data_IF_245886159663
#
_entry.id   IF_245886159663
#
_cell.length_a   1.000
_cell.length_b   1.000
_cell.length_c   1.000
_cell.angle_alpha   90.00
_cell.angle_beta   90.00
_cell.angle_gamma   90.00
#
_symmetry.space_group_name_H-M   'P 1'
#
loop_
_entity.id
_entity.type
_entity.pdbx_description
1 polymer ?
#
# COMPACT_ATOMS: atom_id res chain seq x y z
N UNK A 1 6.44 14.26 3.81
CA UNK A 1 6.87 14.21 3.88
C UNK A 1 8.09 14.09 5.52
N UNK A 2 8.43 12.71 5.95
CA UNK A 2 8.66 13.32 7.68
C UNK A 2 10.06 12.78 7.28
N UNK A 3 11.20 13.23 8.18
CA UNK A 3 12.20 12.74 8.63
C UNK A 3 11.85 11.02 9.16
N UNK A 4 12.95 9.90 9.02
CA UNK A 4 13.06 8.92 9.66
C UNK A 4 12.65 8.45 10.93
N UNK A 5 13.26 9.78 11.68
CA UNK A 5 13.36 9.53 13.09
C UNK A 5 12.13 10.42 13.94
N UNK A 6 11.42 10.81 13.27
CA UNK A 6 10.15 10.99 13.66
C UNK A 6 9.37 10.01 13.49
N UNK A 7 9.25 9.13 12.60
CA UNK A 7 8.34 7.95 12.63
C UNK A 7 9.04 6.66 13.69
N UNK A 8 9.94 6.47 13.79
CA UNK A 8 10.86 5.80 14.41
C UNK A 8 11.86 5.68 15.15
N UNK A 9 11.56 6.78 15.96
CA UNK A 9 12.45 7.34 17.65
C UNK A 9 12.80 6.38 17.85
N UNK A 10 12.75 5.39 17.90
CA UNK A 10 13.15 4.20 19.34
C UNK A 10 14.37 3.36 18.13
N UNK A 11 14.06 3.53 16.59
CA UNK A 11 15.42 2.90 16.40
C UNK A 11 16.71 3.95 16.26
N UNK A 12 17.84 3.53 16.70
CA UNK A 12 18.77 3.95 16.66
C UNK A 12 19.47 4.37 15.16
N UNK A 13 18.99 4.16 14.59
CA UNK A 13 19.55 4.17 12.95
C UNK A 13 18.67 5.22 12.32
N UNK A 14 17.50 4.97 12.28
CA UNK A 14 16.74 6.46 12.16
C UNK A 14 17.01 7.59 11.86
N UNK A 15 17.82 8.10 13.34
CA UNK A 15 18.16 9.08 13.52
C UNK A 15 19.36 9.91 12.45
N UNK A 16 20.13 8.78 12.30
CA UNK A 16 21.25 9.44 11.14
C UNK A 16 21.06 9.08 9.74
N UNK A 17 19.48 8.70 8.88
CA UNK A 17 19.20 8.53 7.78
C UNK A 17 18.43 10.06 6.89
N UNK A 18 19.88 10.70 6.26
CA UNK A 18 19.33 11.89 5.53
C UNK A 18 18.80 11.90 4.33
N UNK A 19 19.08 10.23 3.80
CA UNK A 19 18.74 10.66 2.13
C UNK A 19 17.49 9.61 1.56
N UNK A 20 16.64 9.42 2.68
CA UNK A 20 15.28 8.51 2.97
C UNK A 20 14.36 9.71 3.85
N UNK A 21 13.02 9.20 3.53
CA UNK A 21 12.15 9.54 4.47
C UNK A 21 10.65 9.37 4.09
N UNK A 22 9.75 8.87 4.97
CA UNK A 22 8.44 8.70 5.02
C UNK A 22 7.37 10.04 3.87
N UNK A 23 6.60 8.95 3.16
CA UNK A 23 5.60 10.01 2.74
C UNK A 23 4.20 9.14 2.61
N UNK A 24 3.90 9.90 3.65
CA UNK A 24 2.36 9.76 4.65
C UNK A 24 2.96 9.13 5.54
N UNK A 25 1.69 7.74 6.30
CA UNK A 25 2.45 6.96 7.12
C UNK A 25 2.89 5.50 6.72
N UNK A 26 3.14 5.28 5.82
CA UNK A 26 2.98 4.13 5.40
C UNK A 26 4.27 3.57 3.77
N UNK A 27 4.54 4.67 3.34
CA UNK A 27 5.27 4.91 2.36
C UNK A 27 7.01 5.04 2.27
N UNK A 28 7.86 4.31 2.50
CA UNK A 28 9.11 4.50 2.50
C UNK A 28 10.25 5.07 1.11
N UNK A 29 10.67 5.98 1.24
CA UNK A 29 11.01 6.65 -0.42
C UNK A 29 12.45 6.63 0.10
N UNK A 30 13.56 6.35 -0.84
CA UNK A 30 14.87 6.58 -0.63
C UNK A 30 15.17 7.03 -2.00
N UNK A 31 15.23 8.42 -2.45
CA UNK A 31 15.57 8.93 -3.75
C UNK A 31 16.93 8.58 -4.04
N UNK A 32 17.29 8.74 -5.58
CA UNK A 32 18.42 8.30 -6.48
C UNK A 32 19.26 9.52 -6.37
N UNK A 33 20.33 10.06 -5.48
CA UNK A 33 20.93 11.25 -5.21
C UNK A 33 22.47 11.40 -5.84
N UNK A 34 22.69 10.16 -6.22
CA UNK A 34 24.31 9.88 -6.95
C UNK A 34 23.77 9.85 -8.71
N UNK A 35 25.10 9.74 -9.22
CA UNK A 35 25.58 9.94 -10.70
C UNK A 35 25.67 8.24 -11.00
N UNK A 36 26.30 7.91 -10.18
CA UNK A 36 26.18 6.08 -10.31
C UNK A 36 25.28 5.35 -9.75
N UNK A 37 24.02 5.98 -9.88
CA UNK A 37 22.59 5.30 -9.64
C UNK A 37 22.40 4.51 -8.24
N UNK A 38 23.35 4.08 -7.67
CA UNK A 38 23.13 3.21 -6.50
C UNK A 38 22.99 4.40 -5.59
N UNK A 39 21.95 3.35 -4.43
CA UNK A 39 21.26 3.71 -3.57
C UNK A 39 21.48 2.54 -2.53
N UNK A 40 21.88 3.61 -1.35
CA UNK A 40 21.53 2.75 -0.03
C UNK A 40 20.67 2.70 0.88
N UNK A 41 19.62 2.45 1.37
CA UNK A 41 18.92 2.74 1.59
C UNK A 41 18.54 1.78 3.12
N UNK A 42 17.77 1.65 4.30
CA UNK A 42 17.78 1.27 5.30
C UNK A 42 16.11 0.79 5.63
N UNK A 43 15.86 -0.26 5.59
CA UNK A 43 14.10 -0.53 6.06
C UNK A 43 14.06 -1.21 7.57
N UNK A 44 13.29 0.18 8.54
CA UNK A 44 13.17 -0.37 9.63
C UNK A 44 12.53 -1.84 9.60
N UNK A 45 12.79 -2.28 11.44
CA UNK A 45 11.83 -3.60 11.52
C UNK A 45 10.53 -3.98 10.45
N UNK A 46 10.32 -4.80 10.52
CA UNK A 46 9.29 -5.52 10.01
C UNK A 46 8.98 -5.65 8.62
N UNK A 47 7.72 -5.86 7.50
CA UNK A 47 7.80 -6.46 6.51
C UNK A 47 7.60 -5.37 5.68
N UNK A 48 8.36 -5.07 4.42
CA UNK A 48 8.20 -3.85 3.40
C UNK A 48 8.32 -4.47 1.69
N UNK A 49 7.10 -4.01 1.54
CA UNK A 49 6.70 -4.17 0.10
C UNK A 49 7.18 -3.53 -0.80
N UNK A 50 8.16 -3.78 -1.71
CA UNK A 50 8.32 -2.88 -3.13
C UNK A 50 7.27 -2.20 -3.64
N UNK A 51 7.32 -1.11 -3.78
CA UNK A 51 5.58 -0.90 -4.80
C UNK A 51 5.49 -1.29 -6.25
N UNK A 52 6.77 -0.74 -6.79
CA UNK A 52 6.78 -1.18 -7.90
C UNK A 52 6.91 -2.61 -8.48
N UNK A 53 7.51 -3.64 -7.83
CA UNK A 53 7.97 -5.07 -8.31
C UNK A 53 7.04 -6.03 -7.00
N UNK A 54 6.39 -5.59 -6.61
CA UNK A 54 5.62 -6.76 -5.37
C UNK A 54 6.64 -7.12 -4.46
N UNK A 55 8.11 -7.18 -4.71
CA UNK A 55 8.87 -8.12 -3.89
C UNK A 55 8.72 -7.46 -2.16
N UNK A 56 8.78 -8.27 -1.71
CA UNK A 56 8.79 -8.39 0.08
C UNK A 56 10.06 -8.79 0.98
N UNK A 57 10.44 -7.56 1.61
CA UNK A 57 11.90 -7.60 1.92
C UNK A 57 11.71 -7.52 3.87
N UNK A 58 12.72 -8.18 4.81
CA UNK A 58 12.30 -7.60 5.65
C UNK A 58 13.22 -7.11 6.24
N UNK A 59 12.80 -6.01 7.43
CA UNK A 59 13.33 -4.90 7.68
C UNK A 59 14.21 -5.29 8.43
N UNK A 60 15.03 -4.15 9.54
CA UNK A 60 16.15 -4.07 10.31
C UNK A 60 17.33 -4.05 9.63
N UNK A 61 17.36 -3.72 8.33
CA UNK A 61 18.66 -4.11 8.08
C UNK A 61 18.80 -2.79 6.38
N UNK A 62 19.81 -2.48 6.12
CA UNK A 62 20.85 -1.78 5.13
C UNK A 62 19.94 -2.83 3.88
N UNK A 63 19.83 -2.25 2.87
CA UNK A 63 20.17 -2.47 0.98
C UNK A 63 20.85 -1.72 0.62
N UNK A 64 20.93 -1.92 -0.99
CA UNK A 64 21.38 -1.63 -1.64
C UNK A 64 20.98 -2.09 -3.39
N UNK A 65 20.77 -1.11 -4.03
CA UNK A 65 20.80 -1.21 -5.10
C UNK A 65 20.84 -0.14 -6.21
N UNK A 66 21.13 -0.96 -7.26
CA UNK A 66 21.35 -0.16 -8.88
C UNK A 66 19.57 0.82 -9.05
N UNK A 67 19.35 2.20 -9.81
CA UNK A 67 18.17 2.50 -9.62
C UNK A 67 18.49 3.25 -11.64
N UNK A 68 17.50 3.11 -11.98
CA UNK A 68 17.03 4.35 -13.56
C UNK A 68 16.61 5.46 -13.20
N UNK A 69 16.58 6.35 -14.28
CA UNK A 69 15.83 7.79 -14.43
C UNK A 69 14.70 7.52 -14.03
N UNK A 70 13.20 6.10 -14.56
CA UNK A 70 12.20 5.78 -14.09
C UNK A 70 11.70 4.89 -12.66
N UNK A 71 12.94 4.43 -12.54
CA UNK A 71 12.93 3.77 -10.95
C UNK A 71 13.43 4.80 -9.39
N UNK A 72 13.55 4.15 -8.56
CA UNK A 72 13.51 4.37 -6.85
C UNK A 72 13.22 3.55 -5.76
N UNK A 73 13.62 3.04 -4.71
CA UNK A 73 13.34 2.43 -3.71
C UNK A 73 12.13 3.23 -3.28
N UNK A 74 11.20 2.30 -3.38
CA UNK A 74 9.70 2.83 -2.65
C UNK A 74 9.05 1.53 -2.47
N UNK A 75 8.85 1.62 -1.15
CA UNK A 75 8.10 0.56 -0.16
C UNK A 75 7.26 1.01 0.48
N UNK A 76 6.72 -0.26 0.75
CA UNK A 76 4.82 -0.30 1.63
C UNK A 76 5.43 -1.15 3.21
N UNK A 77 4.98 0.04 3.74
CA UNK A 77 5.23 -1.20 5.34
C UNK A 77 3.92 -2.09 5.53
N UNK A 78 4.06 -2.82 5.76
CA UNK A 78 3.06 -3.96 6.28
C UNK A 78 1.91 -3.53 6.92
N UNK A 79 1.06 -4.39 7.00
CA UNK A 79 -0.54 -3.50 7.51
C UNK A 79 -1.30 -2.40 6.96
N UNK A 80 -0.47 -2.21 6.01
CA UNK A 80 -1.34 -0.72 5.26
C UNK A 80 -2.53 -1.08 4.01
N UNK A 81 -3.52 -0.33 4.38
CA UNK A 81 -4.36 0.10 2.69
C UNK A 81 -4.43 1.28 2.51
N UNK A 82 -3.77 1.24 1.26
CA UNK A 82 -3.66 2.69 0.31
C UNK A 82 -4.53 2.97 -0.81
N UNK A 83 -5.00 4.15 -0.55
CA UNK A 83 -6.24 4.16 -2.08
C UNK A 83 -4.87 5.13 -2.88
N UNK A 84 -5.31 4.35 -4.03
CA UNK A 84 -5.04 5.38 -5.24
C UNK A 84 -5.90 5.91 -6.17
N UNK A 85 -6.22 7.13 -6.62
CA UNK A 85 -7.07 7.65 -7.70
C UNK A 85 -7.31 6.80 -8.84
N UNK A 86 -8.22 7.01 -9.81
CA UNK A 86 -8.35 6.70 -11.53
C UNK A 86 -7.92 7.06 -12.03
N UNK A 87 -7.93 8.86 -11.37
CA UNK A 87 -7.40 9.80 -12.58
C UNK A 87 -6.37 10.03 -12.59
N UNK A 88 -5.74 10.70 -13.22
CA UNK A 88 -4.30 10.98 -13.44
C UNK A 88 -3.59 12.24 -14.09
N UNK A 89 -4.48 12.51 -14.71
CA UNK A 89 -4.62 13.95 -15.13
C UNK A 89 -5.11 15.32 -14.71
N UNK A 90 -5.43 15.17 -13.68
CA UNK A 90 -5.98 16.32 -12.97
C UNK A 90 -6.48 15.89 -11.00
N UNK A 91 -6.59 16.94 -10.71
CA UNK A 91 -6.48 16.56 -9.08
C UNK A 91 -8.31 16.92 -8.81
N UNK A 92 -8.98 17.41 -9.56
CA UNK A 92 -9.98 18.12 -9.15
C UNK A 92 -11.19 16.91 -9.40
N UNK A 93 -11.43 15.81 -8.97
CA UNK A 93 -12.27 14.66 -8.96
C UNK A 93 -12.62 14.28 -7.49
N UNK A 94 -14.16 13.91 -7.26
CA UNK A 94 -14.39 12.64 -6.50
C UNK A 94 -13.49 11.42 -6.39
N UNK A 95 -12.10 11.56 -5.41
CA UNK A 95 -11.65 10.58 -5.15
C UNK A 95 -12.19 9.38 -4.93
N UNK A 96 -13.43 9.24 -4.31
CA UNK A 96 -13.92 7.73 -4.37
C UNK A 96 -14.76 6.92 -5.41
N UNK A 97 -14.70 7.97 -6.95
CA UNK A 97 -14.73 7.63 -8.29
C UNK A 97 -13.96 6.20 -8.68
N UNK A 98 -13.95 5.23 -8.59
CA UNK A 98 -13.39 4.42 -9.44
C UNK A 98 -11.46 4.17 -8.74
N UNK A 99 -11.87 4.20 -7.37
CA UNK A 99 -10.61 4.18 -6.12
C UNK A 99 -9.93 2.43 -6.26
N UNK A 100 -8.88 2.77 -6.38
CA UNK A 100 -8.43 1.40 -6.25
C UNK A 100 -7.63 1.36 -4.78
N UNK A 101 -8.35 0.32 -3.59
CA UNK A 101 -7.52 -0.10 -2.57
C UNK A 101 -6.29 -1.03 -2.67
N UNK A 102 -5.10 -0.85 -2.18
CA UNK A 102 -4.16 -1.63 -2.32
C UNK A 102 -3.66 -2.11 -1.30
N UNK A 103 -4.17 -3.10 -0.31
CA UNK A 103 -4.03 -3.89 1.00
C UNK A 103 -2.50 -5.17 0.90
N UNK A 104 -1.58 -4.49 1.75
CA UNK A 104 -0.80 -4.89 2.14
C UNK A 104 -0.35 -5.62 3.03
N UNK A 105 0.28 -7.03 3.13
CA UNK A 105 0.54 -8.05 4.26
C UNK A 105 -0.43 -7.83 5.09
N UNK A 106 -1.33 -7.51 5.47
CA UNK A 106 -2.24 -7.36 6.36
C UNK A 106 -1.97 -9.11 7.56
N UNK A 107 -1.46 -9.05 8.52
CA UNK A 107 -1.39 -10.07 9.94
C UNK A 107 -2.74 -10.18 10.11
N UNK A 108 -2.31 -11.35 10.36
CA UNK A 108 -3.86 -11.98 10.85
C UNK A 108 -4.31 -11.10 12.53
N UNK A 109 -5.67 -10.92 12.38
CA UNK A 109 -6.15 -10.53 13.83
C UNK A 109 -5.95 -8.62 13.61
N UNK A 110 -5.21 -8.19 12.64
CA UNK A 110 -4.65 -6.82 12.47
C UNK A 110 -5.75 -6.22 11.82
N UNK A 111 -5.93 -5.18 11.81
CA UNK A 111 -7.00 -3.80 11.08
C UNK A 111 -6.17 -2.77 10.91
N UNK A 112 -6.25 -2.38 9.26
CA UNK A 112 -5.84 -1.27 9.24
C UNK A 112 -7.08 -0.23 8.54
N UNK A 113 -6.72 0.84 8.44
CA UNK A 113 -7.67 2.12 7.91
C UNK A 113 -6.50 3.17 6.61
N UNK A 114 -7.88 3.54 5.65
CA UNK A 114 -7.40 4.52 4.89
C UNK A 114 -8.01 5.25 4.74
N UNK A 115 -8.12 6.66 5.04
CA UNK A 115 -8.87 8.22 5.20
C UNK A 115 -8.70 8.84 3.79
N UNK A 116 -9.95 8.87 3.10
CA UNK A 116 -9.87 9.72 1.81
C UNK A 116 -10.60 10.83 2.04
N UNK A 117 -9.72 12.24 1.56
CA UNK A 117 -10.37 13.35 1.21
C UNK A 117 -10.56 13.87 0.37
N UNK A 118 -11.29 14.96 0.10
CA UNK A 118 -11.85 15.35 -0.63
C UNK A 118 -10.49 16.41 -1.35
N UNK A 119 -10.72 17.45 -2.03
CA UNK A 119 -9.52 18.47 -3.08
C UNK A 119 -9.38 20.01 -2.00
N UNK A 120 -10.64 19.52 -1.01
CA UNK A 120 -10.51 20.84 0.20
C UNK A 120 -9.62 20.60 1.49
N UNK A 121 -9.58 18.79 1.74
CA UNK A 121 -8.88 18.15 2.85
C UNK A 121 -10.33 17.67 3.60
N UNK A 122 -11.38 17.65 3.01
CA UNK A 122 -12.55 17.25 4.16
C UNK A 122 -12.57 16.25 4.17
N UNK A 123 -12.77 14.65 4.96
CA UNK A 123 -12.71 13.39 4.93
C UNK A 123 -14.14 13.39 4.22
N UNK A 124 -14.16 12.33 3.66
CA UNK A 124 -15.07 11.70 2.50
C UNK A 124 -15.60 10.53 2.64
N UNK A 125 -14.59 9.72 2.64
CA UNK A 125 -14.87 8.20 3.25
C UNK A 125 -13.62 7.75 4.30
N UNK A 126 -13.83 6.94 5.00
CA UNK A 126 -12.64 6.01 5.79
C UNK A 126 -13.10 4.46 5.31
N UNK A 127 -12.01 3.88 5.25
CA UNK A 127 -12.14 2.50 4.66
C UNK A 127 -11.14 1.55 5.78
N UNK A 128 -11.79 0.63 6.11
CA UNK A 128 -11.23 -0.17 7.35
C UNK A 128 -11.27 -1.83 6.61
N UNK A 129 -9.51 -2.30 6.92
CA UNK A 129 -9.71 -3.22 6.57
C UNK A 129 -9.20 -4.30 7.60
N UNK A 130 -10.01 -5.77 7.95
CA UNK A 130 -9.67 -6.25 9.30
C UNK A 130 -8.99 -7.97 8.38
N UNK A 131 -8.29 -8.40 8.74
CA UNK A 131 -8.17 -9.98 8.72
C UNK A 131 -8.22 -10.87 9.79
N UNK A 132 -9.21 -11.98 9.74
CA UNK A 132 -9.27 -12.71 10.93
C UNK A 132 -9.33 -14.62 10.08
N UNK A 133 -7.75 -15.13 10.05
CA UNK A 133 -7.37 -16.07 9.86
C UNK A 133 -7.23 -16.30 8.40
N UNK A 134 -8.49 -17.03 7.53
CA UNK A 134 -8.30 -16.80 5.99
C UNK A 134 -9.33 -15.63 5.59
N UNK A 135 -9.63 -14.84 6.52
CA UNK A 135 -11.06 -13.92 6.03
C UNK A 135 -10.54 -12.53 5.80
N UNK A 136 -10.72 -11.71 4.72
CA UNK A 136 -10.88 -9.93 4.92
C UNK A 136 -11.65 -9.75 5.44
N UNK A 137 -11.77 -8.58 5.42
CA UNK A 137 -13.21 -7.58 5.94
C UNK A 137 -12.86 -6.10 5.19
N UNK A 138 -13.41 -5.67 4.09
CA UNK A 138 -13.48 -4.21 4.06
C UNK A 138 -14.93 -3.81 4.18
N UNK A 139 -14.55 -2.70 4.86
CA UNK A 139 -15.90 -1.76 5.16
C UNK A 139 -15.72 -0.53 5.03
N UNK A 140 -16.61 0.74 4.36
CA UNK A 140 -16.22 1.61 3.67
C UNK A 140 -17.58 2.62 5.03
N UNK A 141 -17.24 3.32 5.08
CA UNK A 141 -18.54 4.62 6.00
C UNK A 141 -19.16 5.35 5.03
N UNK A 142 -19.11 5.37 4.13
CA UNK A 142 -19.50 6.37 2.64
C UNK A 142 -19.60 4.97 1.24
N UNK A 143 -20.22 5.64 0.23
CA UNK A 143 -20.55 5.43 -0.65
C UNK A 143 -19.64 5.38 -1.48
N UNK A 144 -18.98 4.27 -2.05
CA UNK A 144 -17.81 3.93 -3.24
C UNK A 144 -18.43 3.54 -4.59
N UNK A 145 -18.00 4.26 -5.60
CA UNK A 145 -18.30 3.77 -7.48
C UNK A 145 -17.32 3.46 -7.94
N UNK A 146 -17.25 1.89 -8.46
CA UNK A 146 -16.72 1.22 -8.94
C UNK A 146 -15.06 0.65 -7.96
N UNK A 147 -15.18 0.50 -7.31
CA UNK A 147 -14.12 0.34 -5.50
C UNK A 147 -13.28 -0.88 -6.51
N UNK A 148 -11.82 -0.68 -6.56
CA UNK A 148 -11.47 -1.85 -6.69
C UNK A 148 -10.10 -2.34 -5.82
N UNK A 149 -10.00 -3.53 -4.99
CA UNK A 149 -9.43 -4.37 -4.29
C UNK A 149 -7.99 -5.06 -4.72
N UNK A 150 -7.21 -4.53 -4.14
CA UNK A 150 -5.73 -5.12 -5.09
C UNK A 150 -5.18 -5.80 -3.44
N UNK A 151 -5.17 -7.04 -3.50
CA UNK A 151 -4.30 -7.77 -2.13
C UNK A 151 -2.93 -8.01 -2.74
N UNK A 152 -2.26 -7.16 -2.10
CA UNK A 152 -0.53 -7.80 -2.60
C UNK A 152 0.16 -9.19 -1.87
N UNK A 153 0.35 -9.82 -2.91
CA UNK A 153 1.58 -11.16 -2.26
C UNK A 153 0.56 -12.07 -2.00
N UNK A 154 -0.84 -12.47 -2.59
CA UNK A 154 -2.12 -13.49 -2.22
C UNK A 154 -2.65 -13.68 -3.92
N UNK A 155 -2.06 -14.59 -3.64
CA UNK A 155 -2.18 -15.66 -5.41
C UNK A 155 -4.28 -15.68 -5.48
N UNK A 156 -4.61 -15.19 -6.89
CA UNK A 156 -5.74 -15.24 -6.77
C UNK A 156 -6.80 -16.45 -7.31
N UNK A 157 -5.67 -17.47 -7.13
CA UNK A 157 -6.36 -18.99 -7.28
C UNK A 157 -6.75 -19.21 -5.44
N UNK A 158 -7.54 -19.91 -5.43
CA UNK A 158 -8.57 -20.21 -3.77
C UNK A 158 -8.46 -18.47 -2.87
N UNK A 159 -8.99 -17.93 -4.05
CA UNK A 159 -9.51 -16.45 -3.50
C UNK A 159 -11.11 -16.61 -3.81
N UNK A 160 -12.08 -16.35 -2.98
CA UNK A 160 -13.78 -16.16 -2.91
C UNK A 160 -14.11 -14.55 -2.49
N UNK A 161 -15.12 -14.31 -2.96
CA UNK A 161 -15.71 -12.88 -2.06
C UNK A 161 -17.01 -12.82 -2.56
N UNK A 162 -17.44 -12.21 -1.63
CA UNK A 162 -18.81 -11.74 -1.20
C UNK A 162 -19.23 -10.32 -2.20
N UNK A 163 -19.91 -10.36 -3.01
CA UNK A 163 -20.92 -9.23 -3.49
C UNK A 163 -19.60 -8.71 -4.72
N UNK A 164 -18.78 -9.35 -4.92
CA UNK A 164 -17.91 -8.52 -6.02
C UNK A 164 -17.43 -9.67 -6.51
N UNK A 165 -16.57 -9.61 -8.32
CA UNK A 165 -16.18 -10.17 -9.11
C UNK A 165 -14.17 -10.09 -8.86
N UNK A 166 -14.06 -11.18 -8.54
CA UNK A 166 -12.63 -11.65 -8.56
C UNK A 166 -11.85 -11.39 -10.19
N UNK A 167 -11.02 -10.87 -10.29
CA UNK A 167 -9.59 -11.01 -11.43
C UNK A 167 -8.47 -11.25 -11.31
N UNK A 168 -7.96 -12.26 -11.97
CA UNK A 168 -6.10 -12.53 -11.82
C UNK A 168 -5.76 -11.30 -12.28
N UNK A 169 -4.66 -10.61 -11.66
CA UNK A 169 -3.77 -9.46 -12.45
C UNK A 169 -2.92 -10.07 -12.66
N UNK A 170 -2.20 -9.89 -13.69
CA UNK A 170 -0.51 -10.48 -13.95
C UNK A 170 0.63 -9.45 -14.50
N UNK A 171 0.53 -8.29 -14.00
CA UNK A 171 0.89 -7.22 -13.88
C UNK A 171 2.27 -7.04 -13.54
N UNK A 172 2.54 -7.87 -12.85
CA UNK A 172 4.25 -7.89 -11.91
C UNK A 172 4.65 -9.36 -11.42
N UNK A 173 4.08 -10.25 -11.99
CA UNK A 173 4.43 -11.81 -11.31
C UNK A 173 3.97 -11.92 -10.17
N UNK A 174 3.53 -11.05 -9.23
CA UNK A 174 2.85 -11.10 -8.07
C UNK A 174 1.52 -11.45 -8.24
N UNK A 175 1.09 -12.51 -8.09
CA UNK A 175 -0.38 -12.32 -8.28
C UNK A 175 -1.10 -11.69 -7.26
N UNK A 176 -1.80 -10.93 -7.60
CA UNK A 176 -2.47 -9.42 -7.47
C UNK A 176 -4.06 -10.19 -7.21
N UNK A 177 -4.91 -10.66 -6.33
CA UNK A 177 -6.15 -10.68 -6.70
C UNK A 177 -7.06 -8.98 -6.37
N UNK A 178 -7.41 -9.15 -7.77
CA UNK A 178 -8.42 -7.88 -7.92
C UNK A 178 -9.72 -8.29 -8.16
N UNK A 179 -10.62 -7.28 -7.32
CA UNK A 179 -11.81 -7.16 -6.30
C UNK A 179 -12.55 -5.72 -6.72
N UNK A 180 -13.54 -5.89 -8.24
CA UNK A 180 -14.20 -4.84 -8.54
C UNK A 180 -15.59 -5.09 -7.79
N UNK A 181 -15.83 -3.53 -6.98
CA UNK A 181 -17.60 -3.52 -6.41
C UNK A 181 -17.51 -1.99 -5.82
N UNK A 182 -18.91 -2.34 -5.82
CA UNK A 182 -19.93 -0.92 -5.64
C UNK A 182 -20.50 -0.87 -4.18
N UNK A 183 -20.51 -2.32 -3.17
CA UNK A 183 -20.81 -2.47 -2.08
C UNK A 183 -19.80 -1.63 -0.88
N UNK A 184 -20.46 -1.56 0.25
CA UNK A 184 -20.03 -1.03 1.19
C UNK A 184 -19.18 -1.58 2.19
N UNK A 185 -19.60 -2.65 2.03
CA UNK A 185 -19.09 -3.90 2.44
C UNK A 185 -18.25 -4.85 1.78
N UNK A 186 -17.36 -5.64 1.54
CA UNK A 186 -16.32 -6.79 1.07
C UNK A 186 -16.03 -7.48 2.08
N UNK A 187 -16.22 -8.93 1.83
CA UNK A 187 -15.49 -10.13 2.55
C UNK A 187 -15.26 -10.80 0.96
N UNK A 188 -13.57 -10.85 1.83
CA UNK A 188 -12.24 -11.47 1.07
C UNK A 188 -12.09 -13.11 1.61
N UNK A 189 -12.13 -14.31 0.97
CA UNK A 189 -11.70 -15.55 1.76
C UNK A 189 -10.95 -16.17 1.10
N UNK A 190 -9.59 -16.03 1.44
CA UNK A 190 -8.73 -17.31 1.20
C UNK A 190 -9.21 -18.72 1.35
N UNK A 191 -8.94 -19.58 0.34
CA UNK A 191 -9.27 -21.34 0.85
C UNK A 191 -8.21 -21.97 0.89
#
# INVERSE_FOLDING_TARGET
>A
MRPMVFEYPCDPVAAYLETQYMLGDALLVAPVLREDKKVQYYLPEGRWTDYFTGEVKTGGRYYEGEYDYFSLPLYVKENTLLATGAVNDRPDYDYRDGATLHLYELADGATCTCRMVDVKGADVCTITAERRGGVYTLKADADMNGLTVMLHGICAEGVTAENARIHADSVSGCASAVISTSTREIKITLE
#
